data_IF_394468698754
#
_entry.id   IF_394468698754
#
_cell.length_a   1.000
_cell.length_b   1.000
_cell.length_c   1.000
_cell.angle_alpha   90.00
_cell.angle_beta   90.00
_cell.angle_gamma   90.00
#
_symmetry.space_group_name_H-M   'P 1'
#
loop_
_entity.id
_entity.type
_entity.pdbx_description
1 polymer ?
#
# COMPACT_ATOMS: atom_id res chain seq x y z
N UNK A 1 5.93 18.33 13.84
CA UNK A 1 6.66 18.33 11.83
C UNK A 1 6.53 17.04 11.38
N UNK A 2 7.15 15.52 12.05
CA UNK A 2 7.39 14.96 11.84
C UNK A 2 5.47 14.30 11.38
N UNK A 3 4.39 14.07 12.22
CA UNK A 3 3.07 13.41 12.16
C UNK A 3 2.18 14.56 10.90
N UNK A 4 2.65 15.77 10.67
CA UNK A 4 2.01 16.29 9.55
C UNK A 4 2.29 16.16 8.56
N UNK A 5 3.74 15.90 7.91
CA UNK A 5 4.06 15.31 7.34
C UNK A 5 4.06 13.62 6.64
N UNK A 6 3.44 12.93 7.64
CA UNK A 6 2.87 11.49 7.46
C UNK A 6 1.22 11.97 6.79
N UNK A 7 0.22 12.73 7.93
CA UNK A 7 -0.91 13.03 7.09
C UNK A 7 -1.04 13.89 5.88
N UNK A 8 0.04 14.81 5.47
CA UNK A 8 0.14 15.33 4.18
C UNK A 8 0.03 14.01 3.15
N UNK A 9 1.27 12.86 3.44
CA UNK A 9 1.56 11.56 2.76
C UNK A 9 0.20 11.37 2.59
N UNK A 10 -0.73 10.99 3.25
CA UNK A 10 -1.51 10.04 3.26
C UNK A 10 -2.76 10.87 2.26
N UNK A 11 -2.95 12.03 2.31
CA UNK A 11 -4.02 13.01 1.46
C UNK A 11 -3.14 13.18 -0.10
N UNK A 12 -1.51 13.34 -0.19
CA UNK A 12 -1.10 13.43 -1.81
C UNK A 12 -0.68 11.89 -2.18
N UNK A 13 -1.14 10.94 -1.50
CA UNK A 13 -0.63 9.78 -2.21
C UNK A 13 -2.01 8.97 -2.83
N UNK A 14 -2.76 9.41 -2.58
CA UNK A 14 -4.23 9.15 -3.23
C UNK A 14 -4.75 9.93 -4.38
N UNK A 15 -4.29 11.45 -4.53
CA UNK A 15 -4.30 11.98 -5.65
C UNK A 15 -3.37 11.56 -6.85
N UNK A 16 -2.52 11.64 -6.54
CA UNK A 16 -1.08 11.27 -7.34
C UNK A 16 -1.42 10.17 -7.88
N UNK A 17 -1.71 8.37 -7.21
CA UNK A 17 -2.48 7.19 -7.46
C UNK A 17 -3.45 7.94 -8.42
N UNK A 18 -4.45 8.62 -8.24
CA UNK A 18 -5.74 8.49 -9.32
C UNK A 18 -5.05 9.31 -10.61
N UNK A 19 -4.01 10.28 -10.53
CA UNK A 19 -3.56 11.15 -11.57
C UNK A 19 -2.59 9.89 -12.67
N UNK A 20 -1.93 8.81 -11.77
CA UNK A 20 -1.15 8.11 -12.62
C UNK A 20 -1.81 7.17 -13.12
N UNK A 21 -3.07 6.44 -12.24
CA UNK A 21 -4.00 5.31 -12.77
C UNK A 21 -4.74 5.67 -13.93
N UNK A 22 -5.03 7.29 -14.20
CA UNK A 22 -5.32 7.64 -15.53
C UNK A 22 -4.24 7.85 -16.34
N UNK A 23 -3.51 8.56 -16.20
CA UNK A 23 -2.42 8.77 -16.56
C UNK A 23 -1.51 7.72 -17.83
N UNK A 24 -1.07 6.44 -16.78
CA UNK A 24 -0.93 5.30 -17.34
C UNK A 24 -1.64 4.44 -17.92
N UNK A 25 -3.10 4.68 -17.65
CA UNK A 25 -4.53 3.88 -18.74
C UNK A 25 -4.39 4.04 -20.27
N UNK A 26 -4.16 5.73 -20.29
CA UNK A 26 -4.41 6.41 -21.60
C UNK A 26 -2.71 6.30 -22.35
N UNK A 27 -1.66 6.12 -21.61
CA UNK A 27 -0.80 5.74 -22.53
C UNK A 27 -0.25 3.69 -23.27
N UNK A 28 -1.12 3.36 -21.92
CA UNK A 28 -1.21 1.64 -22.26
C UNK A 28 -2.11 1.45 -22.82
N UNK A 29 -3.27 2.39 -23.45
CA UNK A 29 -4.31 2.38 -24.12
C UNK A 29 -3.70 2.04 -25.83
N UNK A 30 -3.13 3.18 -25.42
CA UNK A 30 -2.39 4.00 -26.99
C UNK A 30 -1.46 2.79 -27.03
N UNK A 31 -0.91 2.45 -26.35
CA UNK A 31 -0.13 1.33 -26.96
C UNK A 31 -0.73 0.03 -27.30
N UNK A 32 -1.24 -0.21 -26.56
CA UNK A 32 -2.60 -1.57 -27.17
C UNK A 32 -2.88 -1.68 -28.36
N UNK A 33 -3.67 -0.60 -28.55
CA UNK A 33 -4.24 -0.46 -29.94
C UNK A 33 -2.88 -0.32 -31.09
N UNK A 34 -1.59 0.03 -30.45
CA UNK A 34 -0.63 0.15 -31.55
C UNK A 34 -0.22 -1.37 -31.91
N UNK A 35 -0.05 -2.14 -30.47
CA UNK A 35 -0.42 -3.58 -30.84
C UNK A 35 -1.38 -4.59 -31.51
N UNK A 36 -2.81 -4.34 -31.17
CA UNK A 36 -3.71 -4.57 -32.23
C UNK A 36 -3.49 -4.47 -33.74
N UNK A 37 -3.15 -2.86 -34.38
CA UNK A 37 -2.36 -3.12 -35.40
C UNK A 37 -1.66 -3.72 -35.74
N UNK A 38 -0.74 -3.91 -35.30
CA UNK A 38 0.13 -5.11 -35.92
C UNK A 38 0.16 -6.57 -35.88
N UNK A 39 -1.55 -6.78 -35.74
CA UNK A 39 -1.49 -8.51 -35.31
C UNK A 39 -1.18 -9.22 -33.94
N UNK A 40 -0.47 -8.31 -33.19
CA UNK A 40 0.16 -9.03 -31.89
C UNK A 40 -1.18 -9.51 -30.91
N UNK A 41 -0.97 -10.68 -30.16
CA UNK A 41 -1.81 -10.47 -29.10
C UNK A 41 -1.72 -9.74 -27.63
N UNK A 42 -2.57 -8.95 -27.79
CA UNK A 42 -2.63 -7.76 -26.48
C UNK A 42 -2.90 -8.34 -25.37
N UNK A 43 -3.93 -9.29 -25.05
CA UNK A 43 -3.91 -9.88 -24.37
C UNK A 43 -2.40 -10.75 -23.37
N UNK A 44 -2.16 -11.52 -24.11
CA UNK A 44 -0.58 -12.29 -23.40
C UNK A 44 0.49 -11.81 -23.32
N UNK A 45 0.89 -10.14 -23.99
CA UNK A 45 1.88 -9.42 -23.75
C UNK A 45 1.11 -8.77 -22.39
N UNK A 46 -0.10 -7.84 -22.32
CA UNK A 46 -0.23 -7.45 -21.34
C UNK A 46 -0.75 -8.10 -19.83
N UNK A 47 -0.67 -9.59 -20.20
CA UNK A 47 -0.61 -10.05 -19.07
C UNK A 47 0.97 -10.77 -18.48
N UNK A 48 2.23 -10.51 -19.09
CA UNK A 48 3.33 -10.42 -18.78
C UNK A 48 3.61 -8.89 -17.89
N UNK A 49 2.87 -7.82 -18.88
CA UNK A 49 3.69 -6.59 -18.23
C UNK A 49 2.72 -6.68 -17.13
N UNK A 50 1.43 -6.86 -16.67
CA UNK A 50 0.85 -7.19 -15.18
C UNK A 50 1.40 -7.54 -14.61
N UNK A 51 2.10 -9.03 -14.89
CA UNK A 51 2.64 -9.69 -13.88
C UNK A 51 4.03 -9.08 -13.35
N UNK A 52 4.87 -8.25 -14.01
CA UNK A 52 5.76 -7.71 -13.74
C UNK A 52 5.47 -6.25 -12.82
N UNK A 53 4.42 -5.69 -13.41
CA UNK A 53 3.83 -4.68 -12.74
C UNK A 53 3.71 -5.07 -10.99
N UNK A 54 2.93 -6.38 -11.03
CA UNK A 54 3.38 -7.19 -9.82
C UNK A 54 3.87 -7.49 -8.58
N UNK A 55 5.17 -7.80 -9.59
CA UNK A 55 6.20 -7.92 -8.78
C UNK A 55 7.45 -6.53 -8.08
N UNK A 56 6.67 -5.82 -9.25
CA UNK A 56 6.98 -4.42 -8.67
C UNK A 56 6.15 -3.83 -7.72
N UNK A 57 4.69 -4.15 -7.77
CA UNK A 57 4.16 -4.12 -6.74
C UNK A 57 4.51 -3.93 -4.88
N UNK A 58 4.50 -5.77 -5.03
CA UNK A 58 4.82 -6.59 -3.97
C UNK A 58 6.10 -6.15 -3.34
N UNK A 59 7.31 -5.54 -4.04
CA UNK A 59 8.61 -4.92 -4.00
C UNK A 59 7.86 -3.44 -2.91
N UNK A 60 7.31 -2.77 -3.57
CA UNK A 60 7.30 -1.75 -3.21
C UNK A 60 6.41 -1.34 -1.73
N UNK A 61 4.92 -2.51 -1.88
CA UNK A 61 4.64 -3.03 -0.69
C UNK A 61 4.92 -3.18 0.63
N UNK A 62 6.34 -4.01 0.66
CA UNK A 62 7.25 -4.78 1.48
C UNK A 62 7.96 -3.84 1.96
N UNK A 63 8.55 -3.36 0.89
CA UNK A 63 9.14 -2.21 1.30
C UNK A 63 8.76 -1.04 2.34
N UNK A 64 7.87 -0.38 2.12
CA UNK A 64 6.74 0.51 2.78
C UNK A 64 6.19 -0.12 4.33
N UNK A 65 5.95 -1.28 4.09
CA UNK A 65 4.59 -2.18 5.75
C UNK A 65 5.75 -2.51 6.23
N UNK A 66 6.78 -3.18 5.58
CA UNK A 66 7.66 -3.88 7.12
C UNK A 66 7.81 -3.03 8.27
N UNK A 67 8.39 -1.48 8.07
CA UNK A 67 8.51 -0.89 9.23
C UNK A 67 7.26 -0.72 10.07
N UNK A 68 6.02 -1.01 9.96
CA UNK A 68 4.46 -1.33 10.50
C UNK A 68 4.88 -1.74 11.29
N UNK A 69 4.94 -3.42 11.06
CA UNK A 69 5.61 -4.77 11.90
C UNK A 69 6.75 -4.66 12.96
N UNK A 70 7.72 -3.84 12.86
CA UNK A 70 9.10 -3.82 12.75
C UNK A 70 9.66 -2.71 13.55
N UNK A 71 8.92 -1.43 13.32
CA UNK A 71 9.40 0.08 14.23
C UNK A 71 9.07 -0.35 15.31
N UNK A 72 8.30 -0.83 15.55
CA UNK A 72 7.56 -1.11 17.52
C UNK A 72 9.06 -1.55 18.59
N UNK A 73 9.68 -2.89 17.91
CA UNK A 73 11.02 -3.41 18.31
C UNK A 73 11.80 -2.37 18.48
N UNK A 74 12.44 -1.69 17.39
CA UNK A 74 13.55 -0.54 17.37
C UNK A 74 13.28 0.43 18.20
N UNK A 75 12.19 1.03 18.29
CA UNK A 75 11.87 1.94 19.13
C UNK A 75 12.23 1.41 21.02
N UNK A 76 11.74 0.11 21.23
CA UNK A 76 12.33 -0.23 22.44
C UNK A 76 13.53 -0.91 22.67
N UNK A 77 13.77 -1.46 21.32
CA UNK A 77 15.84 -1.89 21.56
C UNK A 77 16.37 -0.81 21.81
N UNK A 78 16.26 0.86 21.08
CA UNK A 78 16.95 1.40 21.56
C UNK A 78 16.71 2.51 22.38
N UNK A 79 15.37 1.98 23.13
CA UNK A 79 15.54 2.53 25.02
C UNK A 79 16.30 1.88 25.44
N UNK A 80 16.02 0.58 25.67
CA UNK A 80 16.83 -0.38 26.78
C UNK A 80 18.16 -1.09 26.19
N UNK A 81 18.55 -0.85 24.78
CA UNK A 81 19.46 -1.50 24.77
C UNK A 81 20.55 0.10 23.71
N UNK A 82 20.93 -0.29 22.86
CA UNK A 82 21.32 0.39 21.25
C UNK A 82 20.70 0.24 20.07
N UNK A 83 20.90 1.28 19.55
CA UNK A 83 20.30 0.98 18.46
C UNK A 83 20.65 0.09 17.56
N UNK A 84 19.61 -0.71 17.17
CA UNK A 84 19.88 -1.71 16.76
C UNK A 84 20.88 -1.89 15.50
N UNK A 85 21.84 -2.96 15.46
CA UNK A 85 22.58 -3.11 14.59
C UNK A 85 22.31 -3.25 12.96
N UNK A 86 22.85 -3.57 11.92
CA UNK A 86 22.66 -4.00 10.52
C UNK A 86 22.25 -5.41 10.57
N UNK A 87 22.89 -6.45 11.30
CA UNK A 87 22.02 -7.80 10.97
C UNK A 87 21.10 -8.04 11.81
N UNK A 88 20.70 -7.39 12.86
CA UNK A 88 19.88 -7.26 13.96
C UNK A 88 18.42 -6.51 12.49
N UNK A 89 18.86 -5.68 12.46
CA UNK A 89 17.52 -4.94 11.45
C UNK A 89 17.44 -5.69 9.97
N UNK A 90 18.35 -6.21 9.38
CA UNK A 90 17.90 -7.20 8.63
C UNK A 90 17.06 -8.32 9.34
N UNK A 91 17.48 -9.29 10.21
CA UNK A 91 16.82 -10.16 10.73
C UNK A 91 15.08 -9.48 11.30
N UNK A 92 15.15 -8.91 11.59
CA UNK A 92 13.57 -7.92 12.08
C UNK A 92 13.09 -7.94 10.56
N UNK A 93 13.45 -7.76 9.55
CA UNK A 93 12.86 -7.00 7.86
C UNK A 93 12.66 -8.27 7.70
N UNK A 94 13.59 -9.36 7.53
CA UNK A 94 13.22 -10.46 7.34
C UNK A 94 11.96 -11.26 8.11
N UNK A 95 11.88 -11.21 9.18
CA UNK A 95 10.48 -11.96 9.76
C UNK A 95 9.39 -10.99 9.63
N UNK A 96 9.33 -9.76 9.55
CA UNK A 96 8.87 -8.83 9.13
C UNK A 96 7.84 -9.17 7.78
N UNK A 97 8.51 -9.38 6.66
CA UNK A 97 8.58 -9.95 5.06
C UNK A 97 7.81 -10.91 5.29
N UNK A 98 7.77 -12.52 5.72
CA UNK A 98 7.83 -13.52 5.92
C UNK A 98 6.78 -13.48 6.36
N UNK A 99 6.11 -12.49 7.69
CA UNK A 99 4.53 -12.64 8.10
C UNK A 99 3.94 -11.79 7.05
N UNK A 100 4.45 -10.72 6.75
CA UNK A 100 3.62 -10.39 5.77
C UNK A 100 3.10 -11.21 4.33
N UNK A 101 4.11 -11.98 3.83
CA UNK A 101 3.96 -13.08 3.12
C UNK A 101 3.18 -14.19 3.10
N UNK A 102 3.03 -14.42 4.90
CA UNK A 102 2.54 -16.03 5.26
C UNK A 102 0.54 -15.29 5.64
N UNK A 103 0.61 -13.98 5.85
CA UNK A 103 -0.50 -12.74 6.09
C UNK A 103 -1.26 -12.98 4.74
N UNK A 104 -1.06 -12.73 3.25
CA UNK A 104 -1.55 -12.44 2.35
C UNK A 104 -1.56 -13.98 2.20
N UNK A 105 -0.70 -15.01 1.79
CA UNK A 105 -0.98 -16.34 1.41
C UNK A 105 -2.25 -16.96 2.09
N UNK A 106 -2.53 -16.45 3.70
CA UNK A 106 -3.67 -17.35 4.18
C UNK A 106 -4.66 -16.27 3.77
N UNK A 107 -4.82 -15.08 4.43
CA UNK A 107 -6.45 -14.54 4.56
C UNK A 107 -6.10 -12.94 3.19
N UNK A 108 -5.19 -13.13 2.45
CA UNK A 108 -5.42 -11.98 1.18
C UNK A 108 -6.59 -12.30 0.69
N UNK A 109 -7.16 -13.77 -0.02
CA UNK A 109 -8.10 -13.83 -0.70
C UNK A 109 -9.31 -13.45 -0.48
N UNK A 110 -9.00 -12.84 1.01
CA UNK A 110 -10.68 -12.28 1.07
C UNK A 110 -10.91 -10.65 0.62
N UNK A 111 -9.68 -9.97 0.84
CA UNK A 111 -9.76 -8.88 0.56
C UNK A 111 -9.39 -8.76 -0.92
N UNK A 112 -9.13 -9.53 -1.65
CA UNK A 112 -8.62 -9.47 -3.08
C UNK A 112 -10.09 -9.47 -3.62
N UNK A 113 -10.82 -10.66 -2.84
CA UNK A 113 -12.34 -10.54 -3.97
C UNK A 113 -13.11 -9.43 -3.85
N UNK A 114 -12.51 -8.86 -2.84
CA UNK A 114 -14.04 -7.41 -2.34
C UNK A 114 -13.00 -6.42 -3.78
N UNK A 115 -12.26 -6.40 -3.46
CA UNK A 115 -11.08 -5.41 -4.56
C UNK A 115 -11.07 -5.76 -5.92
N UNK A 116 -10.74 -6.54 -6.10
CA UNK A 116 -10.18 -7.12 -7.74
C UNK A 116 -11.56 -6.95 -8.52
N UNK A 117 -12.95 -7.24 -7.71
CA UNK A 117 -14.76 -7.48 -8.46
C UNK A 117 -15.62 -6.17 -8.15
N UNK A 118 -15.12 -5.57 -7.21
CA UNK A 118 -15.98 -4.27 -6.66
C UNK A 118 -16.19 -2.96 -7.22
N UNK A 119 -14.88 -2.57 -6.94
CA UNK A 119 -14.54 -1.41 -7.37
C UNK A 119 -15.09 -0.78 -8.69
N UNK A 120 -14.46 -1.83 -9.90
CA UNK A 120 -14.68 -1.61 -11.62
C UNK A 120 -14.10 -2.59 -12.00
N UNK A 121 -14.22 -3.18 -13.11
CA UNK A 121 -13.60 -4.15 -14.23
C UNK A 121 -12.96 -3.71 -15.20
N UNK A 122 -11.76 -4.39 -14.34
CA UNK A 122 -10.54 -4.53 -15.22
C UNK A 122 -9.97 -5.24 -15.95
N UNK A 123 -9.64 -5.16 -16.98
CA UNK A 123 -8.82 -5.84 -18.05
C UNK A 123 -7.66 -6.01 -18.10
N UNK A 124 -6.37 -6.48 -18.90
CA UNK A 124 -5.26 -6.56 -18.62
C UNK A 124 -4.41 -5.14 -18.52
N UNK A 125 -5.09 -4.55 -19.70
CA UNK A 125 -4.54 -2.80 -19.81
C UNK A 125 -4.69 -2.23 -18.38
N UNK A 126 -6.11 -2.04 -18.42
CA UNK A 126 -6.49 -1.09 -17.06
C UNK A 126 -5.92 -1.73 -15.70
N UNK A 127 -5.69 -3.32 -15.23
CA UNK A 127 -5.16 -3.54 -14.56
C UNK A 127 -3.36 -3.12 -14.54
N UNK A 128 -2.74 -3.13 -15.37
CA UNK A 128 -1.77 -3.02 -15.88
C UNK A 128 -1.21 -1.82 -15.45
N UNK A 129 -2.30 -0.66 -15.80
CA UNK A 129 -2.00 0.47 -15.07
C UNK A 129 -2.19 0.90 -14.37
N UNK A 130 -2.83 0.39 -13.44
CA UNK A 130 -3.72 0.44 -12.08
C UNK A 130 -2.46 0.12 -10.70
N UNK A 131 -1.50 -1.52 -11.14
CA UNK A 131 -0.74 -1.67 -10.59
C UNK A 131 0.67 -1.17 -10.55
N UNK A 132 0.68 -0.82 -11.92
CA UNK A 132 2.17 0.47 -11.91
C UNK A 132 1.89 1.59 -11.18
N UNK A 133 0.88 2.10 -11.46
CA UNK A 133 0.14 3.87 -10.42
C UNK A 133 0.83 3.19 -9.00
N UNK A 134 0.07 2.27 -8.56
CA UNK A 134 0.20 2.03 -7.02
C UNK A 134 1.72 1.64 -6.66
N UNK A 135 2.40 0.61 -7.49
CA UNK A 135 4.00 0.32 -7.32
C UNK A 135 4.64 1.40 -7.15
N UNK A 136 4.55 2.54 -8.29
CA UNK A 136 5.34 3.67 -8.65
C UNK A 136 5.24 4.42 -7.59
N UNK A 137 3.98 5.06 -7.03
CA UNK A 137 3.32 5.70 -6.04
C UNK A 137 4.02 5.46 -4.81
N UNK A 138 3.97 4.20 -4.50
CA UNK A 138 4.62 3.49 -2.92
C UNK A 138 5.92 3.87 -3.19
N UNK A 139 6.49 3.07 -4.03
CA UNK A 139 7.79 3.01 -4.39
C UNK A 139 8.93 4.62 -4.39
N UNK A 140 7.89 5.90 -5.03
CA UNK A 140 8.12 7.06 -4.88
C UNK A 140 8.11 7.56 -3.05
N UNK A 141 6.79 7.71 -2.76
CA UNK A 141 7.35 8.00 -1.05
C UNK A 141 8.09 6.78 -0.30
N UNK A 142 8.40 6.12 -0.45
CA UNK A 142 9.24 5.52 0.04
C UNK A 142 10.96 5.70 0.25
N UNK A 143 11.40 5.53 -1.21
CA UNK A 143 12.74 5.82 -1.73
C UNK A 143 13.27 7.02 -1.84
N UNK A 144 12.08 7.85 -2.39
CA UNK A 144 12.44 9.59 -2.64
C UNK A 144 13.21 9.98 -1.52
N UNK A 145 12.43 10.54 -0.31
CA UNK A 145 11.99 10.92 0.83
C UNK A 145 13.64 9.57 1.26
N UNK A 146 13.80 8.78 1.61
CA UNK A 146 14.95 7.77 1.77
C UNK A 146 16.20 8.51 1.45
N UNK A 147 16.05 9.04 0.13
CA UNK A 147 17.47 9.16 -0.66
C UNK A 147 17.71 10.89 -0.06
N UNK A 148 16.64 11.32 -0.27
CA UNK A 148 16.93 13.29 0.34
C UNK A 148 17.36 13.25 2.09
N UNK A 149 15.76 13.35 2.56
CA UNK A 149 15.94 13.15 3.67
C UNK A 149 16.37 12.00 4.99
N UNK A 150 16.45 11.01 4.24
CA UNK A 150 17.46 10.13 5.06
C UNK A 150 16.00 8.97 5.57
N UNK A 151 15.05 9.20 5.25
CA UNK A 151 13.88 8.30 5.57
C UNK A 151 12.93 8.13 4.74
N UNK A 152 12.08 7.22 4.68
CA UNK A 152 11.10 6.59 3.80
C UNK A 152 9.76 7.63 4.29
N UNK A 153 8.45 7.73 3.58
CA UNK A 153 7.57 8.72 3.76
C UNK A 153 6.55 7.51 4.16
N UNK A 154 5.99 7.12 5.14
CA UNK A 154 5.34 5.88 5.29
C UNK A 154 3.73 6.56 4.91
N UNK A 155 3.26 5.55 3.40
CA UNK A 155 1.83 5.83 2.78
C UNK A 155 1.10 4.57 3.48
N UNK A 156 -0.35 4.67 3.05
CA UNK A 156 -1.07 3.50 3.12
C UNK A 156 -1.14 2.92 1.45
N UNK A 157 -0.83 1.82 1.52
CA UNK A 157 -0.92 1.05 0.64
C UNK A 157 -2.28 0.42 0.16
N UNK A 158 -3.26 0.41 0.84
CA UNK A 158 -4.81 -0.26 0.35
C UNK A 158 -5.04 1.32 -0.21
N UNK A 159 -5.08 2.71 0.31
CA UNK A 159 -5.27 3.72 -0.28
C UNK A 159 -4.45 3.92 -1.61
N UNK A 160 -3.38 3.72 -1.62
CA UNK A 160 -2.40 3.81 -3.01
C UNK A 160 -3.37 2.67 -4.14
N UNK A 161 -3.45 1.88 -3.57
CA UNK A 161 -3.80 0.83 -4.84
C UNK A 161 -5.90 0.98 -5.05
N UNK A 162 -6.39 1.73 -3.80
CA UNK A 162 -7.70 1.79 -4.65
C UNK A 162 -7.87 3.11 -4.81
N UNK A 163 -7.33 4.08 -4.89
CA UNK A 163 -7.02 5.02 -5.82
C UNK A 163 -6.26 5.00 -7.35
N UNK A 164 -5.11 3.97 -7.24
CA UNK A 164 -4.74 3.59 -8.53
C UNK A 164 -5.99 2.90 -9.68
N UNK A 165 -7.08 1.68 -9.05
CA UNK A 165 -7.91 1.31 -9.78
C UNK A 165 -9.33 2.38 -9.84
N UNK A 166 -9.38 2.97 -9.33
CA UNK A 166 -10.57 4.35 -9.47
C UNK A 166 -10.29 5.15 -10.65
N UNK A 167 -8.64 5.78 -10.68
CA UNK A 167 -7.80 6.73 -11.88
C UNK A 167 -8.02 5.48 -13.21
N UNK A 168 -7.56 4.15 -12.87
CA UNK A 168 -7.85 3.41 -14.16
C UNK A 168 -8.73 3.52 -14.86
N UNK A 169 -10.03 2.98 -13.90
CA UNK A 169 -11.46 2.64 -14.16
C UNK A 169 -12.59 4.02 -14.39
N UNK A 170 -11.73 5.07 -13.72
CA UNK A 170 -12.59 6.57 -14.36
C UNK A 170 -11.84 7.03 -15.90
N UNK A 171 -10.45 6.67 -16.09
CA UNK A 171 -10.32 6.51 -17.60
C UNK A 171 -10.90 5.07 -18.68
N UNK A 172 -11.05 4.24 -18.06
CA UNK A 172 -11.26 3.25 -18.85
C UNK A 172 -12.95 3.40 -19.28
N UNK A 173 -13.63 3.58 -18.08
CA UNK A 173 -15.16 3.48 -18.38
C UNK A 173 -16.33 4.68 -17.46
N UNK A 174 -15.27 5.41 -17.25
CA UNK A 174 -15.63 6.82 -16.90
C UNK A 174 -16.31 6.86 -15.29
N UNK A 175 -16.64 7.90 -14.69
CA UNK A 175 -17.29 8.09 -13.50
C UNK A 175 -18.14 7.26 -13.23
N UNK A 176 -19.06 6.79 -14.10
CA UNK A 176 -20.30 5.95 -13.95
C UNK A 176 -19.75 4.38 -13.35
N UNK A 177 -18.67 4.22 -14.33
CA UNK A 177 -18.03 2.88 -14.12
C UNK A 177 -17.58 2.27 -12.83
N UNK A 178 -17.86 2.94 -11.42
CA UNK A 178 -16.80 2.86 -10.46
C UNK A 178 -18.35 2.85 -9.63
N UNK A 179 -17.97 1.91 -8.44
CA UNK A 179 -19.11 1.59 -8.01
C UNK A 179 -18.75 2.47 -6.46
N UNK A 180 -19.08 3.67 -6.75
CA UNK A 180 -19.19 4.64 -5.53
C UNK A 180 -19.82 4.16 -3.64
N UNK A 181 -20.81 3.10 -3.92
CA UNK A 181 -21.15 3.01 -2.76
C UNK A 181 -19.79 2.05 -2.33
N UNK A 182 -19.47 1.15 -2.64
CA UNK A 182 -18.35 0.21 -1.95
C UNK A 182 -17.42 0.97 -1.65
N UNK A 183 -16.66 1.91 -2.55
CA UNK A 183 -15.70 3.38 -2.20
C UNK A 183 -16.05 4.02 -0.73
N UNK A 184 -17.40 4.24 -0.69
CA UNK A 184 -17.78 5.06 0.69
C UNK A 184 -17.38 4.05 1.59
N UNK A 185 -17.61 2.74 1.43
CA UNK A 185 -18.09 1.85 2.85
C UNK A 185 -16.74 1.65 3.17
N UNK A 186 -15.54 1.48 1.65
CA UNK A 186 -13.87 1.43 2.27
C UNK A 186 -13.22 2.58 2.85
N UNK A 187 -13.94 3.42 2.78
CA UNK A 187 -13.69 5.23 3.06
C UNK A 187 -14.18 5.38 4.69
N UNK A 188 -15.15 4.85 4.72
CA UNK A 188 -15.99 4.89 6.39
C UNK A 188 -15.11 3.91 7.37
N UNK A 189 -14.88 2.50 7.08
CA UNK A 189 -14.18 1.26 7.36
C UNK A 189 -12.89 1.75 8.02
N UNK A 190 -12.00 2.88 7.34
CA UNK A 190 -11.04 3.64 7.30
C UNK A 190 -10.94 4.08 8.40
N UNK A 191 -11.90 5.41 8.25
CA UNK A 191 -12.30 6.08 9.19
C UNK A 191 -12.21 6.01 10.72
N UNK A 192 -13.13 4.32 10.70
CA UNK A 192 -13.33 3.46 11.78
C UNK A 192 -12.27 3.02 12.77
N UNK A 193 -11.01 2.80 11.38
CA UNK A 193 -9.81 1.49 12.31
C UNK A 193 -9.22 3.02 12.89
N UNK A 194 -9.06 3.87 12.45
CA UNK A 194 -8.30 4.77 13.68
C UNK A 194 -8.02 4.67 15.09
N UNK A 195 -9.66 5.30 15.55
CA UNK A 195 -10.35 5.30 16.23
C UNK A 195 -10.38 4.16 17.41
N UNK A 196 -10.90 2.86 16.31
CA UNK A 196 -11.13 1.85 17.57
C UNK A 196 -9.47 1.25 17.33
N UNK A 197 -8.45 1.27 16.93
CA UNK A 197 -7.26 0.96 17.08
C UNK A 197 -6.49 1.53 18.16
N UNK A 198 -6.94 2.70 18.32
CA UNK A 198 -6.49 3.79 19.13
C UNK A 198 -7.18 3.42 20.51
N UNK A 199 -8.14 3.26 20.60
CA UNK A 199 -8.86 3.08 21.66
C UNK A 199 -8.42 1.30 22.51
N UNK A 200 -8.28 0.40 21.35
CA UNK A 200 -7.46 -1.11 22.08
C UNK A 200 -6.50 -0.77 22.16
N UNK A 201 -5.29 0.14 21.78
CA UNK A 201 -4.04 0.35 22.16
C UNK A 201 -3.73 0.98 23.70
N UNK A 202 -4.78 1.38 23.73
CA UNK A 202 -4.76 2.72 25.18
C UNK A 202 -5.16 1.84 26.41
N UNK A 203 -6.22 0.78 25.87
CA UNK A 203 -7.08 0.03 26.91
C UNK A 203 -6.31 -1.17 27.26
N UNK A 204 -5.41 -1.87 26.38
CA UNK A 204 -4.30 -2.79 26.61
C UNK A 204 -3.34 -2.22 26.89
N UNK A 205 -2.70 -0.77 27.35
CA UNK A 205 -1.74 -0.06 28.09
C UNK A 205 -2.33 0.21 29.27
N UNK A 206 -3.53 0.67 29.62
CA UNK A 206 -3.56 0.85 30.51
C UNK A 206 -3.92 -1.06 31.58
N UNK A 207 -4.31 -1.76 30.50
CA UNK A 207 -4.50 -3.17 31.37
C UNK A 207 -2.91 -3.74 31.63
N UNK A 208 -2.31 -3.26 31.10
CA UNK A 208 -1.20 -3.95 30.83
C UNK A 208 -0.17 -2.95 32.51
N UNK A 209 0.05 -1.83 32.30
CA UNK A 209 0.55 -1.31 33.78
C UNK A 209 -0.12 -1.10 35.02
N UNK A 210 -1.82 -1.58 34.97
CA UNK A 210 -2.45 -1.78 35.98
C UNK A 210 -1.58 -3.19 37.01
N UNK A 211 -1.54 -3.95 36.03
CA UNK A 211 -0.82 -5.53 36.68
C UNK A 211 0.33 -5.48 37.09
N UNK A 212 1.70 -4.55 35.88
CA UNK A 212 2.82 -4.38 36.38
C UNK A 212 3.19 -4.08 37.40
N UNK A 213 4.27 -3.83 38.30
CA UNK A 213 5.03 -2.97 39.27
C UNK A 213 5.08 -1.91 38.71
N UNK A 214 5.52 -0.97 39.75
CA UNK A 214 5.50 0.39 39.42
C UNK A 214 7.27 0.40 38.69
N UNK A 215 8.26 -0.30 39.17
CA UNK A 215 9.37 -0.10 38.36
C UNK A 215 9.66 -0.94 36.92
N UNK A 216 8.75 -1.10 35.99
CA UNK A 216 8.76 -1.45 34.63
C UNK A 216 7.07 -0.43 34.16
N UNK A 217 7.02 0.76 34.79
CA UNK A 217 5.99 1.96 34.22
C UNK A 217 6.61 2.98 33.61
N UNK A 218 7.83 3.04 33.93
CA UNK A 218 8.94 4.28 33.09
C UNK A 218 9.34 3.84 32.29
#
# INVERSE_FOLDING_TARGET
LVVLKIVLSWIFSPLICISFGFGFYLLLKRFATVLVFRGMNVDEIFKYILIANLMFSAYSFGANDVGNATGVYVTVASRVFKIPDIHTMILLSTLGAFGIAMGGLMWGYRVLKTVAYGITRLDYVSASAAELSNALTVWLFTTIPKVVIGYGMPISTTYASISSIIGAGIAKSGIKGIDWKLVGFIIASWVLTLPVTIGISAGLYVLITSILPPQFIT
#
